data_IF_044882680077
#
_entry.id   IF_044882680077
#
_cell.length_a   1.000
_cell.length_b   1.000
_cell.length_c   1.000
_cell.angle_alpha   90.00
_cell.angle_beta   90.00
_cell.angle_gamma   90.00
#
_symmetry.space_group_name_H-M   'P 1'
#
loop_
_entity.id
_entity.type
_entity.pdbx_description
1 polymer ?
#
# COMPACT_ATOMS: atom_id res chain seq x y z
N UNK A 1 -0.72 13.07 -7.77
CA UNK A 1 -0.19 12.04 -8.77
C UNK A 1 -1.17 10.79 -8.43
N UNK A 2 -0.72 10.30 -9.55
CA UNK A 2 -1.90 8.48 -9.26
C UNK A 2 -0.62 7.08 -9.10
N UNK A 3 -1.21 6.43 -8.66
CA UNK A 3 -0.78 5.59 -8.09
C UNK A 3 -1.45 4.36 -8.54
N UNK A 4 -0.73 3.05 -8.32
CA UNK A 4 -1.67 1.61 -8.36
C UNK A 4 -0.76 0.12 -8.37
N UNK A 5 -1.62 -0.46 -8.65
CA UNK A 5 -0.95 -1.95 -8.23
C UNK A 5 -0.33 -2.31 -9.67
N UNK A 6 0.29 -3.43 -9.51
CA UNK A 6 1.07 -4.02 -10.91
C UNK A 6 0.32 -4.36 -12.20
N UNK A 7 -0.92 -4.56 -11.56
CA UNK A 7 -1.81 -5.20 -13.08
C UNK A 7 -3.14 -4.28 -12.87
N UNK A 8 -3.14 -3.28 -12.60
CA UNK A 8 -3.57 -1.61 -12.87
C UNK A 8 -5.82 -1.57 -12.13
N UNK A 9 -5.87 -2.93 -11.57
CA UNK A 9 -7.14 -3.16 -11.25
C UNK A 9 -7.03 -2.45 -9.78
N UNK A 10 -5.98 -1.43 -9.07
CA UNK A 10 -6.67 -0.78 -8.08
C UNK A 10 -5.24 0.61 -8.69
N UNK A 11 -6.20 1.59 -8.54
CA UNK A 11 -5.52 2.83 -9.08
C UNK A 11 -6.26 4.10 -7.87
N UNK A 12 -5.23 4.97 -7.66
CA UNK A 12 -5.28 5.72 -6.34
C UNK A 12 -4.41 6.99 -6.62
N UNK A 13 -4.84 8.49 -6.06
CA UNK A 13 -4.25 9.58 -6.05
C UNK A 13 -4.14 10.02 -4.94
N UNK A 14 -3.04 10.78 -5.16
CA UNK A 14 -2.03 11.59 -3.67
C UNK A 14 -2.14 12.61 -3.95
N UNK A 15 -2.47 13.40 -3.05
CA UNK A 15 -2.01 14.85 -3.19
C UNK A 15 -0.68 15.34 -2.63
N UNK A 16 -0.46 14.73 -1.49
CA UNK A 16 0.62 15.01 -0.67
C UNK A 16 1.22 14.14 -0.11
N UNK A 17 2.82 14.05 0.14
CA UNK A 17 3.25 12.77 0.32
C UNK A 17 4.55 13.28 1.72
N UNK A 18 4.16 12.94 2.77
CA UNK A 18 5.07 13.46 3.92
C UNK A 18 6.19 12.40 4.42
N UNK A 19 6.68 12.44 5.41
CA UNK A 19 7.80 11.08 6.09
C UNK A 19 8.23 9.83 5.19
N UNK A 20 8.73 9.57 4.44
CA UNK A 20 9.18 8.52 4.33
C UNK A 20 10.41 7.35 5.15
N UNK A 21 10.04 6.44 5.39
CA UNK A 21 10.53 5.92 5.69
C UNK A 21 11.13 4.10 5.39
N UNK A 22 12.27 3.34 5.82
CA UNK A 22 12.87 2.18 5.21
C UNK A 22 12.27 1.46 6.72
N UNK A 23 11.60 0.15 6.60
CA UNK A 23 11.34 -0.91 7.14
C UNK A 23 12.01 -2.36 7.38
N UNK A 24 12.73 -2.57 8.17
CA UNK A 24 13.52 -3.76 8.03
C UNK A 24 13.07 -4.79 8.88
N UNK A 25 11.84 -5.03 9.15
CA UNK A 25 11.01 -6.02 9.88
C UNK A 25 10.74 -7.00 9.36
N UNK A 26 11.05 -8.50 9.69
CA UNK A 26 10.37 -9.62 9.52
C UNK A 26 8.90 -9.57 8.68
N UNK A 27 8.10 -9.19 9.16
CA UNK A 27 6.85 -8.78 8.25
C UNK A 27 7.07 -7.78 7.12
N UNK A 28 7.47 -6.71 6.88
CA UNK A 28 7.91 -5.75 6.12
C UNK A 28 8.54 -6.21 5.04
N UNK A 29 9.46 -6.58 5.28
CA UNK A 29 10.64 -8.03 4.46
C UNK A 29 9.60 -9.19 3.65
N UNK A 30 8.13 -9.66 4.37
CA UNK A 30 7.73 -10.92 3.95
C UNK A 30 6.54 -10.34 3.07
N UNK A 31 6.33 -8.90 3.28
CA UNK A 31 5.07 -8.02 2.89
C UNK A 31 5.38 -8.06 1.29
N UNK A 32 6.79 -7.62 1.46
CA UNK A 32 7.34 -6.56 0.04
C UNK A 32 8.14 -7.84 -0.71
N UNK A 33 8.33 -8.98 -0.56
CA UNK A 33 9.37 -9.86 -1.11
C UNK A 33 10.79 -9.39 -1.40
N UNK A 34 11.13 -8.17 0.09
CA UNK A 34 12.42 -7.22 0.04
C UNK A 34 13.42 -7.19 0.58
N UNK A 35 14.51 -6.99 0.71
CA UNK A 35 15.50 -6.87 2.01
C UNK A 35 14.65 -5.74 3.02
N UNK A 36 14.28 -4.81 2.69
CA UNK A 36 13.31 -4.11 3.00
C UNK A 36 11.94 -3.47 3.10
N UNK A 37 11.01 -2.93 3.32
CA UNK A 37 9.92 -2.43 2.71
C UNK A 37 9.84 -0.94 2.72
N UNK A 38 9.51 0.34 1.76
CA UNK A 38 9.72 1.75 1.69
C UNK A 38 8.25 2.16 2.23
N UNK A 39 7.90 3.06 2.61
CA UNK A 39 6.77 3.50 2.81
C UNK A 39 6.64 5.03 2.91
N UNK A 40 5.63 5.55 2.63
CA UNK A 40 5.56 7.39 2.34
C UNK A 40 4.09 7.21 3.38
N UNK A 41 4.27 8.61 4.42
CA UNK A 41 3.01 8.72 5.18
C UNK A 41 2.17 9.29 3.97
N UNK A 42 0.88 9.14 3.96
CA UNK A 42 -0.33 10.04 3.08
C UNK A 42 -0.88 10.43 4.12
N UNK A 43 -1.53 11.45 4.69
CA UNK A 43 -3.26 11.83 5.23
C UNK A 43 -4.11 11.00 4.73
N UNK A 44 -5.29 10.81 5.17
CA UNK A 44 -6.52 10.62 4.70
C UNK A 44 -6.94 11.37 3.70
N UNK A 45 -7.09 12.54 4.10
CA UNK A 45 -7.62 13.49 3.24
C UNK A 45 -6.57 13.97 1.87
N UNK A 46 -5.27 13.29 1.64
CA UNK A 46 -4.29 13.37 1.14
C UNK A 46 -4.33 12.42 -0.10
N UNK A 47 -5.60 11.29 0.04
CA UNK A 47 -5.48 10.05 -0.76
C UNK A 47 -6.48 9.80 -1.14
N UNK A 48 -6.93 9.59 -2.12
CA UNK A 48 -8.67 9.01 -2.70
C UNK A 48 -8.35 7.93 -3.69
N UNK A 49 -9.35 6.70 -3.63
CA UNK A 49 -9.23 5.67 -4.45
C UNK A 49 -9.69 5.74 -5.84
N UNK A 50 -9.00 5.86 -7.59
CA UNK A 50 -9.67 6.34 -8.47
C UNK A 50 -10.46 4.84 -9.12
N UNK A 51 -11.94 5.33 -9.35
CA UNK A 51 -12.58 4.14 -10.05
C UNK A 51 -13.06 3.28 -9.51
N UNK A 52 -13.66 1.90 -10.25
CA UNK A 52 -14.39 0.58 -9.43
C UNK A 52 -12.71 -0.09 -8.95
N UNK A 53 -12.70 0.07 -7.46
CA UNK A 53 -11.49 -0.44 -7.17
C UNK A 53 -11.91 -2.07 -7.00
N UNK A 54 -10.81 -2.60 -7.94
CA UNK A 54 -10.91 -4.22 -7.84
C UNK A 54 -10.82 -4.74 -7.03
N UNK A 55 -10.55 -5.91 -5.99
CA UNK A 55 -10.58 -6.71 -5.52
C UNK A 55 -9.93 -6.37 -4.50
N UNK A 56 -9.63 -5.35 -3.43
CA UNK A 56 -9.01 -5.35 -2.21
C UNK A 56 -8.67 -6.17 -1.49
N UNK A 57 -7.41 -6.82 -1.04
CA UNK A 57 -7.48 -7.86 0.22
C UNK A 57 -7.10 -6.96 1.49
N UNK A 58 -6.91 -7.79 2.16
CA UNK A 58 -6.84 -7.24 4.00
C UNK A 58 -6.04 -8.21 4.22
N UNK A 59 -5.13 -7.92 5.32
CA UNK A 59 -4.37 -8.92 6.07
C UNK A 59 -4.03 -7.83 7.39
N UNK A 60 -4.62 -8.39 8.91
CA UNK A 60 -4.24 -7.64 10.08
C UNK A 60 -2.59 -8.02 10.39
N UNK A 61 -2.09 -7.60 10.17
CA UNK A 61 -0.65 -8.35 10.30
C UNK A 61 0.20 -8.13 12.21
N UNK A 62 -0.63 -6.84 12.78
CA UNK A 62 -0.62 -6.71 13.89
C UNK A 62 -1.73 -5.97 14.25
N UNK A 63 -1.79 -5.64 15.79
CA UNK A 63 -3.52 -5.02 16.62
C UNK A 63 -3.38 -3.53 16.02
N UNK A 64 -2.23 -2.68 15.53
CA UNK A 64 -2.00 -1.75 14.88
C UNK A 64 -1.76 -1.52 13.74
N UNK A 65 -1.99 -2.37 12.64
CA UNK A 65 -1.10 -2.47 11.15
C UNK A 65 -2.41 -3.48 10.33
N UNK A 66 -3.01 -2.85 9.80
CA UNK A 66 -3.65 -3.74 8.68
C UNK A 66 -3.12 -3.17 7.29
N UNK A 67 -2.44 -4.12 6.64
CA UNK A 67 -2.04 -4.44 4.98
C UNK A 67 -3.38 -4.42 4.33
N UNK A 68 -3.10 -3.44 3.25
CA UNK A 68 -3.77 -3.69 1.88
C UNK A 68 -3.48 -3.59 0.93
N UNK A 69 -3.49 -5.05 0.12
CA UNK A 69 -3.10 -5.33 -1.28
C UNK A 69 -4.04 -5.52 -2.44
N UNK A 70 -3.52 -5.75 -3.34
CA UNK A 70 -4.15 -6.20 -4.85
C UNK A 70 -4.55 -7.49 -4.63
N UNK A 71 -5.60 -7.90 -4.22
CA UNK A 71 -6.03 -9.73 -5.01
C UNK A 71 -5.71 -10.50 -5.66
N UNK A 72 -5.65 -9.53 -7.09
CA UNK A 72 -5.41 -10.19 -8.42
C UNK A 72 -4.33 -10.30 -8.18
N UNK A 73 -2.82 -9.45 -7.94
CA UNK A 73 -1.29 -9.32 -8.25
C UNK A 73 -0.59 -9.26 -7.14
N UNK A 74 -1.52 -9.39 -5.94
CA UNK A 74 -0.32 -9.20 -5.01
C UNK A 74 0.55 -7.65 -4.38
N UNK A 75 0.23 -6.79 -5.15
CA UNK A 75 0.47 -5.77 -5.25
C UNK A 75 0.26 -4.86 -3.87
N UNK A 76 1.16 -4.62 -2.91
CA UNK A 76 0.91 -3.53 -2.09
C UNK A 76 -0.23 -2.34 -2.29
#
# INVERSE_FOLDING_TARGET
MEGGCLCGSLRYEISAIGRSSHCFCSMCRKAHGAYYATYGRVLINDFQWLGATGTRSEYHSSEAVTRVFCGRCGSP
#
